data_IF_918921829507
#
_entry.id   IF_918921829507
#
_cell.length_a   1.000
_cell.length_b   1.000
_cell.length_c   1.000
_cell.angle_alpha   90.00
_cell.angle_beta   90.00
_cell.angle_gamma   90.00
#
_symmetry.space_group_name_H-M   'P 1'
#
loop_
_entity.id
_entity.type
_entity.pdbx_description
1 polymer ?
#
# COMPACT_ATOMS: atom_id res chain seq x y z
N UNK A 1 -7.23 7.06 11.95
CA UNK A 1 -7.09 8.46 11.04
C UNK A 1 -7.95 9.11 11.73
N UNK A 2 -9.08 8.96 12.16
CA UNK A 2 -9.64 9.74 13.23
C UNK A 2 -9.08 9.44 14.68
N UNK A 3 -9.56 10.12 15.69
CA UNK A 3 -9.26 10.42 17.09
C UNK A 3 -10.78 9.96 17.98
N UNK A 4 -11.70 10.23 17.71
CA UNK A 4 -12.85 10.73 18.18
C UNK A 4 -14.34 10.47 16.96
N UNK A 5 -15.37 10.31 18.14
CA UNK A 5 -16.70 9.96 16.66
C UNK A 5 -17.22 10.80 16.79
N UNK A 6 -16.72 12.57 16.69
CA UNK A 6 -17.39 13.78 16.55
C UNK A 6 -16.41 13.75 15.22
N UNK A 7 -15.31 13.74 15.64
CA UNK A 7 -14.23 13.96 14.21
C UNK A 7 -14.71 13.47 13.65
N UNK A 8 -14.78 12.05 13.63
CA UNK A 8 -15.60 10.94 11.91
C UNK A 8 -16.45 11.23 11.74
N UNK A 9 -17.67 11.79 12.65
CA UNK A 9 -19.45 12.16 12.26
C UNK A 9 -18.93 13.01 11.10
N UNK A 10 -18.52 14.28 11.27
CA UNK A 10 -18.09 15.43 10.50
C UNK A 10 -17.53 15.68 9.30
N UNK A 11 -17.01 14.01 8.93
CA UNK A 11 -16.28 13.24 7.69
C UNK A 11 -17.00 12.41 6.81
N UNK A 12 -18.35 12.38 7.45
CA UNK A 12 -19.48 11.97 7.09
C UNK A 12 -19.47 11.80 5.18
N UNK A 13 -19.48 11.30 4.63
CA UNK A 13 -20.04 11.49 3.33
C UNK A 13 -18.92 11.98 2.31
N UNK A 14 -17.33 12.34 2.47
CA UNK A 14 -16.09 12.62 2.35
C UNK A 14 -15.78 11.53 1.34
N UNK A 15 -15.21 11.95 0.47
CA UNK A 15 -14.85 11.39 -0.60
C UNK A 15 -13.35 10.75 0.45
N UNK A 16 -12.99 9.58 -0.09
CA UNK A 16 -11.39 8.85 0.34
C UNK A 16 -11.00 8.25 -1.18
N UNK A 17 -9.59 8.18 -0.72
CA UNK A 17 -8.57 7.29 -2.28
C UNK A 17 -7.49 6.75 -1.21
N UNK A 18 -7.31 5.09 -1.82
CA UNK A 18 -6.21 4.44 -1.61
C UNK A 18 -5.20 4.73 -2.23
N UNK A 19 -3.90 4.23 -1.50
CA UNK A 19 -2.83 3.93 -2.59
C UNK A 19 -2.67 3.84 -3.72
N UNK A 20 -3.50 2.26 -4.01
CA UNK A 20 -3.42 1.65 -5.10
C UNK A 20 -4.82 2.36 -6.23
N UNK A 21 -5.84 3.69 -5.69
CA UNK A 21 -5.87 4.13 -6.94
C UNK A 21 -7.68 4.05 -6.41
N UNK A 22 -8.32 2.76 -5.88
CA UNK A 22 -9.81 2.85 -5.23
C UNK A 22 -10.00 4.17 -4.74
N UNK A 23 -11.00 4.47 -5.16
CA UNK A 23 -12.33 5.45 -5.26
C UNK A 23 -13.52 4.69 -4.18
N UNK A 24 -13.55 5.69 -2.85
CA UNK A 24 -14.51 5.57 -1.60
C UNK A 24 -15.20 6.55 -1.25
N UNK A 25 -16.03 6.32 -0.22
CA UNK A 25 -17.04 7.21 0.48
C UNK A 25 -16.67 6.79 2.00
N UNK A 26 -17.13 7.59 2.84
CA UNK A 26 -17.35 7.35 4.02
C UNK A 26 -19.02 7.45 4.22
N UNK A 27 -19.32 6.39 5.01
CA UNK A 27 -20.97 6.74 5.09
C UNK A 27 -21.19 6.77 6.93
N UNK A 28 -20.63 6.07 7.58
CA UNK A 28 -21.21 6.35 8.62
C UNK A 28 -20.16 6.38 9.84
N UNK A 29 -20.21 7.05 10.91
CA UNK A 29 -18.98 6.97 12.35
C UNK A 29 -19.78 5.93 12.93
N UNK A 30 -18.95 4.93 13.58
CA UNK A 30 -19.11 4.15 14.49
C UNK A 30 -19.13 4.11 15.54
N UNK A 31 -20.19 3.94 16.71
CA UNK A 31 -20.40 4.43 17.97
C UNK A 31 -20.47 3.43 19.16
N UNK A 32 -19.55 1.93 18.33
CA UNK A 32 -20.04 0.50 19.58
C UNK A 32 -18.66 0.59 20.29
N UNK A 33 -18.74 0.23 21.42
CA UNK A 33 -17.67 -0.23 22.73
C UNK A 33 -16.85 -1.17 22.26
N UNK A 34 -16.97 -1.61 21.16
CA UNK A 34 -16.00 -2.89 20.72
C UNK A 34 -15.68 -2.38 19.55
N UNK A 35 -15.19 -1.49 19.31
CA UNK A 35 -14.78 -0.95 18.12
C UNK A 35 -13.86 0.10 18.53
N UNK A 36 -12.25 0.58 17.92
CA UNK A 36 -11.72 1.91 18.63
C UNK A 36 -12.60 3.63 18.53
N UNK A 37 -12.37 4.04 19.49
CA UNK A 37 -12.90 5.50 19.04
C UNK A 37 -12.32 6.05 17.53
N UNK A 38 -13.21 6.87 16.86
CA UNK A 38 -12.95 7.33 15.55
C UNK A 38 -13.24 6.37 14.55
N UNK A 39 -13.76 4.77 14.11
CA UNK A 39 -13.49 4.22 13.62
C UNK A 39 -14.69 4.39 12.33
N UNK A 40 -14.62 4.17 11.43
CA UNK A 40 -15.29 4.65 10.08
C UNK A 40 -15.73 3.28 9.10
N UNK A 41 -17.65 3.37 9.16
CA UNK A 41 -17.69 2.45 7.66
C UNK A 41 -17.41 3.04 6.49
N UNK A 42 -17.08 2.94 5.54
CA UNK A 42 -16.65 2.92 4.17
C UNK A 42 -17.29 2.28 3.27
N UNK A 43 -17.63 2.95 1.99
CA UNK A 43 -17.57 2.09 0.90
C UNK A 43 -16.64 2.39 -0.43
N UNK A 44 -16.21 1.06 -1.26
CA UNK A 44 -15.25 1.44 -1.89
C UNK A 44 -15.78 0.99 -3.52
N UNK A 45 -15.48 1.17 -4.40
CA UNK A 45 -15.49 0.72 -6.04
C UNK A 45 -15.71 -0.60 -6.10
N UNK A 46 -14.05 -1.28 -5.55
CA UNK A 46 -13.76 -2.72 -4.98
C UNK A 46 -13.23 -2.98 -3.90
N UNK A 47 -12.86 -3.93 -3.66
CA UNK A 47 -12.02 -4.88 -2.55
C UNK A 47 -10.73 -4.45 -2.50
N UNK A 48 -10.45 -3.63 -1.55
CA UNK A 48 -9.39 -3.28 -0.63
C UNK A 48 -8.83 -4.28 -0.22
N UNK A 49 -7.44 -4.41 -0.12
CA UNK A 49 -6.20 -4.85 0.93
C UNK A 49 -6.08 -4.77 1.90
N UNK A 50 -5.75 -5.48 2.99
CA UNK A 50 -5.63 -4.86 4.36
C UNK A 50 -4.16 -4.17 4.22
N UNK A 51 -3.61 -4.36 3.34
CA UNK A 51 -2.23 -3.54 3.18
C UNK A 51 -2.49 -2.31 2.36
N UNK A 52 -3.38 -2.00 2.43
CA UNK A 52 -3.36 -0.70 1.61
C UNK A 52 -3.85 0.42 3.10
N UNK A 53 -2.99 1.88 2.17
CA UNK A 53 -3.16 2.82 2.94
C UNK A 53 -4.73 3.61 2.62
N UNK A 54 -5.26 4.27 3.19
CA UNK A 54 -6.08 5.28 2.79
C UNK A 54 -5.95 6.73 3.11
N UNK A 55 -6.35 7.44 2.19
CA UNK A 55 -6.01 9.10 2.20
C UNK A 55 -7.57 9.78 2.47
N UNK A 56 -7.78 10.34 3.08
CA UNK A 56 -9.09 11.60 2.50
C UNK A 56 -7.87 12.43 2.28
N UNK A 57 -8.21 12.98 1.19
CA UNK A 57 -7.42 14.64 0.84
C UNK A 57 -8.56 15.70 1.10
N UNK A 58 -7.81 16.79 2.08
CA UNK A 58 -8.74 17.94 2.83
C UNK A 58 -7.62 19.09 2.23
N UNK A 59 -8.17 20.07 2.35
CA UNK A 59 -7.43 21.41 2.29
C UNK A 59 -7.61 22.26 3.16
N UNK A 60 -6.27 23.12 3.82
CA UNK A 60 -6.28 23.62 5.06
C UNK A 60 -5.74 25.07 4.55
N UNK A 61 -6.89 26.32 5.16
CA UNK A 61 -6.17 27.44 4.99
C UNK A 61 -5.16 28.16 5.90
N UNK A 62 -3.90 28.03 5.00
CA UNK A 62 -2.77 28.84 6.08
C UNK A 62 -2.81 30.43 6.08
N UNK A 63 -2.79 31.20 7.38
CA UNK A 63 -2.73 32.76 7.42
C UNK A 63 -0.80 32.62 7.17
N UNK A 64 -1.04 33.77 6.66
CA UNK A 64 0.40 34.23 5.89
C UNK A 64 0.95 35.19 7.19
N UNK A 65 1.98 35.31 7.21
CA UNK A 65 2.30 36.00 8.53
C UNK A 65 2.99 37.51 8.04
N UNK A 66 2.32 38.51 8.72
CA UNK A 66 2.36 39.70 7.59
C UNK A 66 4.40 40.43 8.27
N UNK A 67 5.12 40.47 7.67
CA UNK A 67 6.41 40.97 7.84
C UNK A 67 6.56 41.90 6.97
N UNK A 68 7.00 42.87 7.57
CA UNK A 68 8.13 43.89 6.35
C UNK A 68 8.92 44.63 6.90
N UNK A 69 10.17 44.32 6.45
CA UNK A 69 11.80 45.26 6.84
C UNK A 69 12.34 45.77 5.80
N UNK A 70 11.87 47.41 5.99
CA UNK A 70 12.74 47.64 4.62
C UNK A 70 14.39 47.75 4.71
N UNK A 71 14.65 47.63 3.92
CA UNK A 71 16.29 48.07 3.64
C UNK A 71 16.48 49.84 4.09
N UNK A 72 17.66 50.12 5.13
CA UNK A 72 17.52 51.15 5.21
C UNK A 72 19.32 51.88 5.32
N UNK A 73 19.93 50.57 4.37
CA UNK A 73 21.57 51.20 4.65
C UNK A 73 22.24 52.81 4.45
N UNK A 74 21.59 53.75 3.67
CA UNK A 74 21.84 54.55 3.62
C UNK A 74 21.17 55.58 4.41
N UNK A 75 20.79 55.00 5.79
CA UNK A 75 20.31 55.54 6.85
C UNK A 75 20.44 55.73 7.76
N UNK A 76 21.94 54.40 8.12
CA UNK A 76 22.67 54.05 9.05
C UNK A 76 23.60 55.22 9.63
N UNK A 77 23.42 55.39 10.60
CA UNK A 77 24.33 56.39 11.04
C UNK A 77 26.06 56.00 11.19
N UNK A 78 26.22 54.59 10.72
CA UNK A 78 27.92 54.31 10.47
C UNK A 78 27.64 54.08 9.24
N UNK A 79 27.96 54.11 8.57
CA UNK A 79 28.48 53.98 6.71
C UNK A 79 29.23 52.62 6.98
N UNK A 80 29.70 51.82 7.87
CA UNK A 80 31.03 50.91 7.91
C UNK A 80 29.47 49.57 8.15
N UNK A 81 28.36 49.93 8.77
CA UNK A 81 27.53 48.85 9.57
C UNK A 81 26.68 48.25 8.33
N UNK A 82 27.28 46.89 7.99
CA UNK A 82 26.42 46.09 6.95
C UNK A 82 24.81 45.98 7.58
N UNK A 83 23.93 46.00 6.90
CA UNK A 83 22.65 45.78 7.22
C UNK A 83 22.15 44.58 7.66
N UNK A 84 22.14 43.97 8.70
CA UNK A 84 21.30 42.91 9.53
C UNK A 84 19.62 42.88 9.25
N UNK A 85 19.41 41.95 8.30
CA UNK A 85 18.09 41.26 7.87
C UNK A 85 17.79 40.28 8.43
N UNK A 86 16.44 39.50 8.01
CA UNK A 86 16.19 38.35 8.78
C UNK A 86 17.00 37.87 8.09
N UNK A 87 17.88 36.36 9.18
CA UNK A 87 18.15 35.24 8.79
C UNK A 87 17.92 34.33 8.51
N UNK A 88 18.50 33.45 7.23
CA UNK A 88 17.36 32.05 6.47
C UNK A 88 17.51 31.24 7.63
N UNK A 89 16.27 30.32 7.55
CA UNK A 89 16.78 28.97 8.03
C UNK A 89 17.84 28.44 8.46
N UNK A 90 18.62 28.12 7.41
CA UNK A 90 19.74 27.30 7.23
C UNK A 90 20.94 27.77 8.35
N UNK A 91 21.08 29.33 8.05
CA UNK A 91 22.32 30.42 9.19
C UNK A 91 21.59 29.41 10.43
N UNK A 92 20.36 30.31 10.62
CA UNK A 92 19.89 29.72 12.08
C UNK A 92 19.91 28.51 12.54
N UNK A 93 19.85 27.27 11.89
CA UNK A 93 20.15 25.70 12.18
C UNK A 93 21.64 25.91 12.71
N UNK A 94 22.22 26.41 11.42
CA UNK A 94 23.79 26.38 11.76
C UNK A 94 24.11 27.14 13.16
N UNK A 95 23.88 28.14 13.37
CA UNK A 95 24.46 28.86 14.65
C UNK A 95 23.81 28.32 15.85
N UNK A 96 22.76 27.78 15.78
CA UNK A 96 21.83 27.26 17.03
C UNK A 96 22.70 25.67 16.68
N UNK A 97 23.59 25.09 15.99
CA UNK A 97 23.98 23.45 15.70
C UNK A 97 22.36 22.85 15.76
N UNK A 98 21.70 22.76 15.58
CA UNK A 98 20.42 22.44 15.36
C UNK A 98 20.71 21.57 13.95
N UNK A 99 20.55 20.44 14.24
CA UNK A 99 20.51 18.91 13.60
C UNK A 99 19.12 18.56 13.05
N UNK A 100 18.88 18.17 11.65
CA UNK A 100 17.60 18.16 11.21
C UNK A 100 17.97 16.53 10.61
N UNK A 101 17.17 15.67 11.32
CA UNK A 101 17.05 13.72 10.91
C UNK A 101 15.98 13.94 10.00
N UNK A 102 15.42 14.04 8.91
CA UNK A 102 14.40 13.66 8.20
C UNK A 102 13.59 12.12 8.61
N UNK A 103 12.40 11.91 8.68
CA UNK A 103 11.70 10.77 8.63
C UNK A 103 12.07 9.41 7.94
N UNK A 104 12.69 8.32 8.19
CA UNK A 104 13.11 7.40 7.86
C UNK A 104 11.87 6.70 6.86
N UNK A 105 10.81 7.17 7.32
CA UNK A 105 9.36 6.55 6.62
C UNK A 105 9.49 7.40 5.55
N UNK A 106 9.54 8.89 5.44
CA UNK A 106 9.24 9.65 4.10
C UNK A 106 10.68 9.79 3.57
N UNK A 107 11.46 8.91 3.10
CA UNK A 107 12.93 8.80 2.46
C UNK A 107 12.57 7.64 1.17
N UNK A 108 12.69 7.70 0.22
CA UNK A 108 12.34 6.75 -0.70
C UNK A 108 13.29 5.59 -0.49
N UNK A 109 12.89 4.79 -1.01
CA UNK A 109 13.36 3.54 -0.63
C UNK A 109 13.35 2.41 -1.88
N UNK A 110 14.31 1.52 -2.46
CA UNK A 110 14.30 0.66 -3.19
C UNK A 110 13.31 -0.27 -3.06
N UNK A 111 12.09 -0.82 -3.49
CA UNK A 111 11.25 -1.55 -3.45
C UNK A 111 11.62 -2.77 -4.89
N UNK A 112 11.62 -4.05 -4.29
CA UNK A 112 11.56 -5.20 -4.97
C UNK A 112 10.18 -6.30 -5.20
N UNK A 113 9.74 -6.07 -6.10
CA UNK A 113 8.26 -6.76 -6.37
C UNK A 113 8.33 -8.54 -6.30
N UNK A 114 8.05 -9.19 -5.71
CA UNK A 114 8.00 -10.28 -6.14
C UNK A 114 6.19 -10.47 -7.34
N UNK A 115 6.76 -11.59 -8.47
CA UNK A 115 5.62 -11.78 -9.36
C UNK A 115 4.43 -12.52 -8.48
N UNK A 116 3.11 -11.78 -9.23
CA UNK A 116 2.13 -12.52 -8.52
C UNK A 116 1.21 -13.09 -9.14
N UNK A 117 1.38 -14.43 -8.42
CA UNK A 117 0.58 -15.44 -8.36
C UNK A 117 -0.71 -14.99 -8.15
N UNK A 118 -1.93 -15.60 -9.06
CA UNK A 118 -3.34 -15.49 -9.11
C UNK A 118 -3.64 -16.85 -8.36
N UNK A 119 -4.79 -16.87 -7.14
CA UNK A 119 -5.27 -18.21 -7.12
C UNK A 119 -5.99 -18.77 -8.40
N UNK A 120 -6.69 -20.01 -8.46
CA UNK A 120 -6.72 -20.83 -9.65
C UNK A 120 -8.30 -20.31 -9.45
N UNK A 121 -9.20 -20.71 -10.21
CA UNK A 121 -10.81 -20.28 -10.47
C UNK A 121 -10.91 -21.54 -9.74
N UNK A 122 -12.51 -21.17 -8.49
CA UNK A 122 -12.80 -22.53 -7.81
C UNK A 122 -14.49 -21.80 -8.24
N UNK A 123 -14.93 -22.85 -9.19
CA UNK A 123 -16.08 -22.82 -9.12
C UNK A 123 -17.19 -23.67 -7.64
N UNK A 124 -18.13 -23.14 -7.22
CA UNK A 124 -19.03 -23.38 -6.37
C UNK A 124 -19.75 -24.74 -6.65
N UNK A 125 -19.77 -25.73 -5.89
CA UNK A 125 -20.42 -26.91 -6.35
C UNK A 125 -21.73 -27.00 -6.59
N UNK A 126 -22.77 -26.64 -6.04
CA UNK A 126 -23.93 -26.46 -6.15
C UNK A 126 -24.37 -25.79 -7.41
N UNK A 127 -23.28 -24.57 -7.93
CA UNK A 127 -23.35 -24.06 -9.60
C UNK A 127 -22.68 -25.49 -10.43
N UNK A 128 -21.57 -25.89 -10.27
CA UNK A 128 -21.17 -27.28 -11.21
C UNK A 128 -22.26 -28.47 -10.98
N UNK A 129 -23.58 -28.77 -10.45
CA UNK A 129 -24.22 -29.66 -10.42
C UNK A 129 -25.68 -29.48 -11.29
N UNK A 130 -25.78 -27.91 -11.30
CA UNK A 130 -26.51 -27.48 -12.31
C UNK A 130 -26.42 -26.98 -13.84
N UNK A 131 -24.64 -26.92 -13.33
CA UNK A 131 -24.16 -26.70 -15.17
C UNK A 131 -24.98 -27.95 -16.02
N UNK A 132 -25.22 -27.29 -17.38
CA UNK A 132 -25.51 -28.38 -18.65
C UNK A 132 -24.31 -29.07 -18.82
N UNK A 133 -24.19 -30.35 -19.36
CA UNK A 133 -23.02 -31.04 -19.20
C UNK A 133 -21.94 -30.59 -20.18
N UNK A 134 -22.03 -30.07 -21.47
CA UNK A 134 -21.28 -29.31 -22.32
C UNK A 134 -20.00 -28.56 -21.45
N UNK A 135 -20.31 -28.02 -20.47
CA UNK A 135 -19.90 -26.66 -19.86
C UNK A 135 -19.28 -27.24 -18.34
N UNK A 136 -19.60 -28.97 -18.13
CA UNK A 136 -18.77 -29.28 -16.82
C UNK A 136 -17.55 -29.36 -16.88
N UNK A 137 -16.93 -29.13 -15.61
CA UNK A 137 -15.32 -29.10 -15.52
C UNK A 137 -15.23 -30.24 -15.41
N UNK A 138 -14.35 -30.80 -16.38
CA UNK A 138 -13.40 -32.33 -16.44
C UNK A 138 -11.92 -32.32 -15.28
N UNK A 139 -12.63 -31.84 -14.20
CA UNK A 139 -12.15 -32.02 -12.73
C UNK A 139 -11.92 -33.38 -12.25
N UNK A 140 -11.55 -34.27 -12.38
CA UNK A 140 -11.48 -35.49 -12.20
C UNK A 140 -10.39 -35.35 -10.85
N UNK A 141 -11.06 -36.07 -9.36
CA UNK A 141 -9.77 -36.54 -8.49
C UNK A 141 -8.99 -37.17 -9.46
N UNK A 142 -7.51 -36.52 -9.40
CA UNK A 142 -6.79 -37.72 -10.07
C UNK A 142 -6.95 -38.62 -9.05
N UNK A 143 -7.39 -39.65 -9.46
CA UNK A 143 -7.84 -41.14 -9.52
C UNK A 143 -6.32 -41.78 -9.47
N UNK A 144 -5.60 -41.74 -8.88
CA UNK A 144 -4.51 -43.08 -9.01
C UNK A 144 -5.28 -44.42 -9.26
N UNK A 145 -5.32 -44.76 -10.69
CA UNK A 145 -5.83 -46.19 -10.23
C UNK A 145 -5.42 -47.07 -9.56
N UNK A 146 -5.91 -48.25 -8.73
CA UNK A 146 -5.42 -48.69 -7.71
C UNK A 146 -3.86 -50.09 -8.27
N UNK A 147 -4.63 -50.39 -10.11
CA UNK A 147 -3.83 -50.53 -10.67
C UNK A 147 -2.31 -50.21 -10.95
N UNK A 148 -2.35 -49.09 -11.30
CA UNK A 148 -0.98 -47.88 -10.99
C UNK A 148 -0.10 -48.31 -10.14
N UNK A 149 -0.95 -48.42 -8.93
CA UNK A 149 -0.36 -48.57 -7.48
C UNK A 149 0.29 -49.69 -7.06
N UNK A 150 -0.01 -50.42 -8.08
CA UNK A 150 0.20 -52.15 -7.54
C UNK A 150 1.41 -52.42 -9.05
N UNK A 151 2.06 -51.54 -9.83
CA UNK A 151 2.93 -51.32 -10.58
C UNK A 151 4.04 -51.36 -9.69
N UNK A 152 5.15 -52.24 -9.80
CA UNK A 152 6.57 -52.24 -9.28
C UNK A 152 7.16 -50.92 -9.68
N UNK A 153 7.28 -49.99 -8.82
CA UNK A 153 8.17 -48.91 -9.13
C UNK A 153 9.79 -48.92 -9.77
N UNK A 154 9.65 -49.04 -11.28
CA UNK A 154 11.10 -49.37 -11.62
C UNK A 154 12.54 -47.86 -11.07
N UNK A 155 13.15 -47.96 -10.50
CA UNK A 155 13.94 -47.07 -9.91
C UNK A 155 15.07 -47.04 -11.01
N UNK A 156 15.11 -46.05 -11.83
CA UNK A 156 15.94 -45.61 -12.90
C UNK A 156 17.35 -45.59 -12.51
N UNK A 157 18.09 -45.60 -13.51
CA UNK A 157 19.51 -46.17 -13.25
C UNK A 157 20.14 -44.32 -12.95
N UNK A 158 21.48 -44.08 -12.36
CA UNK A 158 22.09 -42.82 -12.34
C UNK A 158 22.22 -41.79 -13.41
N UNK A 159 22.41 -42.78 -14.48
CA UNK A 159 22.95 -41.65 -15.90
C UNK A 159 21.24 -41.58 -16.34
N UNK A 160 20.37 -42.13 -16.46
CA UNK A 160 19.03 -42.12 -17.16
C UNK A 160 18.50 -40.92 -15.94
N UNK A 161 18.39 -40.76 -14.86
CA UNK A 161 18.36 -39.71 -13.95
C UNK A 161 18.98 -38.43 -14.13
N UNK A 162 20.16 -38.87 -14.42
CA UNK A 162 20.28 -37.35 -15.06
C UNK A 162 20.38 -36.49 -16.17
N UNK A 163 19.98 -37.45 -17.47
CA UNK A 163 19.59 -37.26 -18.21
C UNK A 163 18.10 -36.76 -18.78
N UNK A 164 17.06 -37.11 -17.78
CA UNK A 164 16.22 -36.76 -17.18
C UNK A 164 16.23 -35.33 -16.57
N UNK A 165 16.66 -35.67 -15.83
CA UNK A 165 16.94 -33.28 -15.19
C UNK A 165 17.52 -32.91 -15.71
N UNK A 166 18.64 -32.87 -16.71
CA UNK A 166 18.99 -32.40 -17.95
C UNK A 166 17.47 -31.62 -19.13
N UNK A 167 17.07 -33.00 -19.51
CA UNK A 167 15.95 -32.32 -20.12
C UNK A 167 14.26 -31.46 -19.22
N UNK A 168 14.04 -31.74 -18.14
CA UNK A 168 13.48 -31.08 -17.40
C UNK A 168 14.34 -29.95 -17.43
N UNK A 169 15.17 -29.25 -16.64
CA UNK A 169 15.94 -28.11 -16.81
C UNK A 169 16.11 -27.30 -18.38
N UNK A 170 16.21 -28.41 -19.55
CA UNK A 170 15.82 -27.75 -20.31
C UNK A 170 14.45 -27.45 -21.26
N UNK A 171 13.09 -27.64 -20.94
CA UNK A 171 12.10 -27.79 -20.82
C UNK A 171 11.41 -26.69 -20.00
N UNK A 172 11.65 -26.58 -19.23
CA UNK A 172 10.86 -25.51 -17.88
C UNK A 172 11.37 -24.17 -18.03
N UNK A 173 12.07 -23.84 -18.90
CA UNK A 173 11.94 -22.48 -19.07
C UNK A 173 10.63 -21.87 -19.68
#
# INVERSE_FOLDING_TARGET
>A
MFSTVIEASKFEGASIKTVSGIRGQIKKALHSSSVPAGSVRATFEDRIMASDSIFLRSWFAIEVPKFYAPITNLLAVKHEQEWLGVKTLGILKKEKSVQINPDENSLYKKIEREEKVFAPLKIKRKLQEKLPFSLKTKTGAVQIDPLEKQRVAIVREPEEQKVEFCYVKIFDF
#
